data_IF_888852811417
#
_entry.id   IF_888852811417
#
_cell.length_a   1.000
_cell.length_b   1.000
_cell.length_c   1.000
_cell.angle_alpha   90.00
_cell.angle_beta   90.00
_cell.angle_gamma   90.00
#
_symmetry.space_group_name_H-M   'P 1'
#
loop_
_entity.id
_entity.type
_entity.pdbx_description
1 polymer ?
#
# COMPACT_ATOMS: atom_id res chain seq x y z
N UNK A 1 23.96 -28.19 -34.69
CA UNK A 1 25.10 -27.95 -33.81
C UNK A 1 24.17 -26.60 -33.31
N UNK A 2 24.56 -25.59 -33.66
CA UNK A 2 24.08 -24.29 -33.78
C UNK A 2 22.68 -24.39 -32.74
N UNK A 3 21.59 -24.90 -33.72
CA UNK A 3 20.05 -25.32 -33.22
C UNK A 3 19.60 -25.79 -31.59
N UNK A 4 20.66 -26.03 -31.10
CA UNK A 4 20.63 -27.23 -29.61
C UNK A 4 21.19 -26.20 -28.74
N UNK A 5 21.84 -25.30 -29.30
CA UNK A 5 22.52 -24.35 -28.20
C UNK A 5 20.95 -23.36 -27.38
N UNK A 6 20.79 -23.06 -28.88
CA UNK A 6 20.30 -21.62 -28.94
C UNK A 6 18.84 -21.84 -28.35
N UNK A 7 18.29 -23.32 -28.68
CA UNK A 7 16.95 -24.17 -27.99
C UNK A 7 17.40 -24.37 -26.22
N UNK A 8 18.62 -24.54 -25.81
CA UNK A 8 18.71 -24.51 -24.68
C UNK A 8 18.28 -23.06 -24.07
N UNK A 9 19.14 -22.27 -24.62
CA UNK A 9 19.29 -20.82 -24.26
C UNK A 9 17.49 -19.77 -24.17
N UNK A 10 16.41 -20.60 -24.86
CA UNK A 10 14.90 -20.30 -24.67
C UNK A 10 14.98 -21.06 -23.62
N UNK A 11 15.45 -21.76 -22.63
CA UNK A 11 15.34 -22.66 -21.14
C UNK A 11 13.51 -23.42 -21.51
N UNK A 12 13.10 -23.80 -22.86
CA UNK A 12 11.87 -24.59 -23.08
C UNK A 12 12.17 -26.23 -23.30
N UNK A 13 12.46 -26.92 -22.74
CA UNK A 13 13.25 -27.91 -22.81
C UNK A 13 12.68 -29.14 -23.74
N UNK A 14 11.38 -28.76 -23.63
CA UNK A 14 10.50 -29.28 -24.40
C UNK A 14 9.77 -29.24 -26.04
N UNK A 15 10.64 -28.44 -26.23
CA UNK A 15 10.39 -27.79 -28.10
C UNK A 15 11.77 -27.62 -28.54
N UNK A 16 12.05 -28.33 -29.81
CA UNK A 16 13.21 -28.08 -30.57
C UNK A 16 12.77 -26.68 -31.43
N UNK A 17 13.91 -25.70 -31.82
CA UNK A 17 13.64 -24.64 -32.87
C UNK A 17 14.10 -25.65 -34.28
N UNK A 18 13.56 -25.42 -35.44
CA UNK A 18 13.09 -25.93 -36.64
C UNK A 18 13.94 -25.05 -37.46
N UNK A 19 13.65 -23.39 -37.66
CA UNK A 19 14.42 -22.88 -38.23
C UNK A 19 13.76 -20.78 -37.39
N UNK A 20 14.97 -20.11 -38.08
CA UNK A 20 14.45 -18.61 -37.77
C UNK A 20 13.43 -18.27 -39.07
N UNK A 21 12.23 -17.57 -38.33
CA UNK A 21 11.21 -17.30 -39.77
C UNK A 21 11.82 -16.11 -39.59
N UNK A 22 12.00 -14.89 -39.32
CA UNK A 22 11.88 -13.78 -39.04
C UNK A 22 13.44 -12.99 -37.89
N UNK A 23 14.80 -12.05 -38.23
CA UNK A 23 15.35 -11.60 -37.64
C UNK A 23 15.14 -10.05 -37.98
N UNK A 24 14.81 -9.64 -37.09
CA UNK A 24 14.54 -7.61 -37.69
C UNK A 24 15.26 -7.17 -36.51
N UNK A 25 15.30 -5.54 -36.39
CA UNK A 25 15.59 -4.88 -35.58
C UNK A 25 15.34 -5.36 -34.47
N UNK A 26 13.99 -4.75 -34.12
CA UNK A 26 13.28 -4.91 -33.10
C UNK A 26 12.43 -6.49 -32.47
N UNK A 27 12.11 -7.32 -33.57
CA UNK A 27 11.76 -8.30 -33.50
C UNK A 27 12.28 -10.10 -33.52
N UNK A 28 12.50 -10.79 -33.55
CA UNK A 28 12.82 -12.58 -33.62
C UNK A 28 11.71 -13.32 -33.71
N UNK A 29 11.33 -14.55 -34.86
CA UNK A 29 10.04 -15.07 -34.63
C UNK A 29 11.19 -16.62 -35.36
N UNK A 30 10.23 -17.66 -34.43
CA UNK A 30 11.22 -18.51 -34.79
C UNK A 30 9.91 -19.90 -35.09
N UNK A 31 10.38 -20.61 -35.40
CA UNK A 31 9.47 -22.14 -35.88
C UNK A 31 9.81 -23.07 -34.85
N UNK A 32 9.09 -23.61 -34.15
CA UNK A 32 9.76 -24.64 -32.93
C UNK A 32 8.07 -25.55 -33.33
N UNK A 33 8.79 -26.78 -32.90
CA UNK A 33 7.82 -28.36 -32.49
C UNK A 33 8.28 -28.64 -31.01
N UNK A 34 7.24 -29.48 -30.50
CA UNK A 34 7.63 -30.74 -29.43
C UNK A 34 8.06 -32.00 -29.76
N UNK A 35 9.27 -32.33 -28.72
CA UNK A 35 10.14 -33.28 -29.23
C UNK A 35 9.52 -34.57 -28.88
N UNK A 36 8.33 -34.51 -27.87
CA UNK A 36 7.81 -35.97 -27.40
C UNK A 36 7.53 -36.52 -28.60
N UNK A 37 7.29 -38.30 -28.35
CA UNK A 37 7.02 -38.72 -29.77
C UNK A 37 5.61 -39.10 -29.29
N UNK A 38 5.15 -39.13 -28.09
CA UNK A 38 3.30 -39.39 -27.42
C UNK A 38 2.90 -38.38 -26.80
N UNK A 39 1.83 -38.29 -25.80
CA UNK A 39 1.54 -37.37 -24.84
C UNK A 39 0.09 -37.89 -24.49
N UNK A 40 0.00 -37.09 -22.62
CA UNK A 40 -0.82 -37.96 -22.07
C UNK A 40 -2.03 -37.29 -22.15
N UNK A 41 -3.28 -37.89 -21.91
CA UNK A 41 -4.55 -37.54 -22.37
C UNK A 41 -4.86 -36.62 -21.38
N UNK A 42 -5.48 -35.68 -20.72
CA UNK A 42 -5.20 -34.61 -19.83
C UNK A 42 -7.01 -35.02 -18.69
N UNK A 43 -7.75 -35.78 -19.40
CA UNK A 43 -8.96 -36.72 -18.91
C UNK A 43 -8.68 -38.21 -17.93
N UNK A 44 -8.00 -38.66 -18.83
CA UNK A 44 -7.96 -40.40 -18.23
C UNK A 44 -6.37 -40.60 -18.35
N UNK A 45 -5.37 -40.16 -18.39
CA UNK A 45 -4.22 -40.34 -18.16
C UNK A 45 -3.32 -41.46 -19.37
N UNK A 46 -4.42 -41.51 -20.91
CA UNK A 46 -3.71 -42.80 -21.56
C UNK A 46 -2.65 -42.26 -21.85
N UNK A 47 -1.59 -42.75 -22.77
CA UNK A 47 -0.55 -42.51 -23.23
C UNK A 47 -1.27 -42.39 -24.86
N UNK A 48 -1.40 -41.22 -25.67
CA UNK A 48 -1.62 -41.66 -27.19
C UNK A 48 -0.74 -41.27 -27.99
N UNK A 49 -0.37 -41.80 -28.99
CA UNK A 49 0.56 -41.69 -30.17
C UNK A 49 -0.04 -41.34 -31.39
N UNK A 50 -1.04 -41.43 -31.67
CA UNK A 50 -1.80 -40.94 -33.13
C UNK A 50 -2.11 -39.66 -32.97
N UNK A 51 -1.33 -39.19 -34.16
CA UNK A 51 -2.18 -37.74 -33.91
C UNK A 51 -3.28 -37.38 -35.24
N UNK A 52 -4.17 -36.25 -34.59
CA UNK A 52 -5.09 -36.33 -35.19
C UNK A 52 -4.94 -35.15 -36.39
N UNK A 53 -4.12 -33.89 -35.66
CA UNK A 53 -4.10 -32.81 -36.99
C UNK A 53 -2.86 -32.17 -36.31
N UNK A 54 -2.83 -30.90 -36.38
CA UNK A 54 -2.00 -30.04 -35.42
C UNK A 54 -2.28 -28.43 -36.40
N UNK A 55 -2.42 -27.13 -35.21
CA UNK A 55 -2.11 -26.06 -35.24
C UNK A 55 -1.29 -25.39 -34.78
N UNK A 56 -1.21 -24.52 -35.70
CA UNK A 56 -0.10 -23.05 -35.34
C UNK A 56 -0.56 -22.21 -34.93
N UNK A 57 0.24 -22.02 -33.67
CA UNK A 57 0.00 -20.94 -32.60
C UNK A 57 1.12 -19.61 -32.37
N UNK A 58 0.94 -18.81 -32.39
CA UNK A 58 1.73 -17.37 -32.14
C UNK A 58 1.68 -16.76 -31.10
N UNK A 59 3.26 -17.29 -30.26
CA UNK A 59 2.86 -16.99 -28.95
C UNK A 59 4.32 -16.11 -28.47
N UNK A 60 3.99 -14.62 -27.47
CA UNK A 60 4.98 -14.28 -27.40
C UNK A 60 5.87 -14.37 -25.93
N UNK A 61 6.87 -14.16 -26.06
CA UNK A 61 7.88 -14.60 -25.18
C UNK A 61 8.63 -13.44 -24.64
N UNK A 62 9.38 -13.69 -23.45
CA UNK A 62 9.98 -12.36 -22.73
C UNK A 62 11.12 -12.15 -23.79
N UNK A 63 11.59 -10.93 -23.68
CA UNK A 63 12.42 -10.64 -24.83
C UNK A 63 13.96 -11.12 -24.59
N UNK A 64 14.89 -11.02 -25.65
CA UNK A 64 16.05 -11.29 -25.36
C UNK A 64 16.81 -10.36 -25.84
N UNK A 65 18.32 -9.43 -25.79
CA UNK A 65 19.03 -8.31 -25.84
C UNK A 65 18.22 -7.24 -26.58
N UNK A 66 16.90 -7.03 -25.71
CA UNK A 66 15.71 -5.86 -26.33
C UNK A 66 14.66 -6.18 -27.63
N UNK A 67 15.15 -7.37 -28.04
CA UNK A 67 14.41 -7.95 -29.08
C UNK A 67 13.18 -8.86 -28.56
N UNK A 68 12.21 -8.21 -29.23
CA UNK A 68 10.51 -8.72 -28.92
C UNK A 68 10.64 -10.53 -29.69
N UNK A 69 10.32 -11.39 -28.83
CA UNK A 69 10.40 -12.89 -29.72
C UNK A 69 8.90 -13.36 -29.37
N UNK A 70 9.22 -13.71 -30.64
CA UNK A 70 7.66 -14.94 -30.89
C UNK A 70 7.91 -15.88 -31.71
N UNK A 71 7.06 -16.99 -30.72
CA UNK A 71 7.91 -18.71 -30.96
C UNK A 71 6.39 -18.72 -31.45
N UNK A 72 6.35 -19.80 -32.83
CA UNK A 72 5.41 -19.81 -33.49
C UNK A 72 5.33 -21.35 -33.61
N UNK A 73 4.69 -22.18 -33.04
CA UNK A 73 4.83 -23.53 -32.53
C UNK A 73 3.96 -23.92 -33.29
N UNK A 74 4.00 -25.29 -33.60
CA UNK A 74 3.22 -26.36 -34.17
C UNK A 74 2.96 -27.14 -33.48
N UNK A 75 1.87 -27.30 -32.69
CA UNK A 75 1.27 -27.89 -31.48
C UNK A 75 0.28 -29.15 -32.26
N UNK A 76 0.31 -30.23 -31.95
CA UNK A 76 -0.14 -31.26 -32.30
C UNK A 76 -1.28 -31.62 -31.73
N UNK A 77 -2.74 -32.18 -32.17
CA UNK A 77 -3.91 -33.00 -31.03
C UNK A 77 -3.70 -33.98 -31.83
N UNK A 78 -3.29 -35.12 -30.57
CA UNK A 78 -3.51 -36.17 -30.49
C UNK A 78 -5.00 -36.44 -30.25
N UNK A 79 -5.40 -37.97 -30.45
CA UNK A 79 -6.88 -38.71 -30.54
C UNK A 79 -6.61 -39.59 -29.17
N UNK A 80 -7.30 -39.29 -28.40
CA UNK A 80 -7.47 -40.55 -27.25
C UNK A 80 -8.51 -41.85 -27.46
N UNK A 81 -8.19 -42.85 -27.78
CA UNK A 81 -8.56 -44.12 -28.02
C UNK A 81 -9.76 -44.49 -26.73
N UNK A 82 -9.34 -44.23 -25.54
CA UNK A 82 -9.99 -43.95 -24.28
C UNK A 82 -11.19 -43.00 -24.12
N UNK A 83 -10.65 -41.83 -24.46
CA UNK A 83 -11.98 -41.01 -24.11
C UNK A 83 -12.45 -40.90 -25.25
N UNK A 84 -12.01 -41.38 -26.77
CA UNK A 84 -12.97 -41.15 -27.82
C UNK A 84 -12.99 -39.63 -28.43
N UNK A 85 -11.83 -38.80 -28.09
CA UNK A 85 -11.80 -37.21 -27.87
C UNK A 85 -10.56 -36.48 -28.81
N UNK A 86 -10.19 -36.08 -29.16
CA UNK A 86 -8.88 -35.48 -29.56
C UNK A 86 -8.89 -34.28 -28.58
N UNK A 87 -7.57 -34.39 -27.87
CA UNK A 87 -6.81 -33.35 -27.04
C UNK A 87 -5.66 -32.49 -27.73
N UNK A 88 -5.46 -31.24 -27.01
CA UNK A 88 -4.07 -30.70 -28.18
C UNK A 88 -3.01 -30.65 -26.82
N UNK A 89 -1.90 -31.01 -27.44
CA UNK A 89 -0.96 -30.91 -26.54
C UNK A 89 -0.46 -30.08 -25.56
N UNK A 90 -0.15 -30.06 -24.53
CA UNK A 90 0.27 -28.65 -23.29
C UNK A 90 1.81 -28.91 -23.81
N UNK A 91 1.96 -27.61 -23.53
CA UNK A 91 3.81 -27.17 -23.89
C UNK A 91 3.95 -26.93 -22.24
N UNK A 92 5.26 -27.08 -21.44
CA UNK A 92 5.60 -26.43 -20.15
C UNK A 92 5.62 -25.12 -20.05
N UNK A 93 5.23 -24.21 -19.73
CA UNK A 93 5.21 -22.52 -19.92
C UNK A 93 4.54 -21.98 -20.33
N UNK A 94 3.29 -22.40 -21.32
CA UNK A 94 2.72 -21.84 -22.05
C UNK A 94 1.16 -22.36 -21.61
N UNK A 95 0.42 -21.68 -20.68
CA UNK A 95 -0.80 -22.28 -20.59
C UNK A 95 -1.83 -22.27 -21.46
N UNK A 96 -2.96 -23.39 -21.48
CA UNK A 96 -3.92 -23.55 -21.73
C UNK A 96 -4.81 -22.35 -22.63
N UNK A 97 -4.74 -21.50 -24.48
CA UNK A 97 -5.71 -20.39 -24.52
C UNK A 97 -4.91 -19.44 -24.41
N UNK A 98 -3.38 -18.77 -23.92
CA UNK A 98 -2.80 -17.88 -23.48
C UNK A 98 -1.58 -18.04 -24.95
N UNK A 99 -1.26 -16.35 -25.26
CA UNK A 99 -0.71 -16.09 -26.57
C UNK A 99 0.41 -15.80 -26.11
N UNK A 100 0.96 -15.96 -24.34
CA UNK A 100 1.91 -15.41 -23.90
C UNK A 100 2.55 -16.86 -23.31
N UNK A 101 3.99 -16.65 -22.94
CA UNK A 101 5.16 -17.61 -21.88
C UNK A 101 4.67 -17.26 -20.70
N UNK A 102 4.05 -18.13 -19.59
CA UNK A 102 4.64 -17.65 -17.63
C UNK A 102 6.35 -16.71 -17.93
N UNK A 103 7.24 -16.86 -18.18
CA UNK A 103 8.14 -16.27 -17.98
C UNK A 103 7.98 -14.83 -18.48
N UNK A 104 7.06 -14.25 -20.00
CA UNK A 104 7.02 -13.55 -20.29
C UNK A 104 5.92 -12.60 -19.54
N UNK A 105 4.88 -13.27 -18.80
CA UNK A 105 4.45 -12.72 -17.77
C UNK A 105 4.66 -12.40 -16.50
N UNK A 106 5.71 -13.19 -15.85
CA UNK A 106 6.75 -12.68 -15.15
C UNK A 106 7.66 -11.57 -15.26
N UNK A 107 8.26 -11.21 -16.82
CA UNK A 107 9.24 -9.94 -17.10
C UNK A 107 7.94 -9.01 -16.97
N UNK A 108 6.83 -8.38 -17.59
CA UNK A 108 5.82 -7.81 -17.53
C UNK A 108 5.51 -7.00 -16.07
N UNK A 109 5.55 -8.26 -15.04
CA UNK A 109 5.36 -8.07 -13.64
C UNK A 109 6.74 -6.78 -13.38
N UNK A 110 8.11 -7.54 -13.79
CA UNK A 110 9.33 -7.16 -13.41
C UNK A 110 9.19 -5.48 -14.15
N UNK A 111 8.69 -5.67 -15.56
CA UNK A 111 8.84 -4.00 -16.04
C UNK A 111 8.01 -3.47 -15.03
N UNK A 112 6.99 -3.62 -14.70
CA UNK A 112 5.64 -2.96 -14.30
C UNK A 112 5.68 -2.48 -12.72
N UNK A 113 6.80 -3.32 -12.02
CA UNK A 113 7.65 -2.93 -10.88
C UNK A 113 8.72 -1.68 -11.57
N UNK A 114 9.07 -1.71 -12.24
CA UNK A 114 10.71 -1.06 -12.54
C UNK A 114 10.31 0.11 -13.31
N UNK A 115 9.08 0.34 -14.54
CA UNK A 115 8.65 1.75 -14.71
C UNK A 115 8.15 2.48 -13.77
N UNK A 116 8.08 3.72 -14.25
CA UNK A 116 7.24 4.41 -13.48
C UNK A 116 5.28 4.19 -13.75
N UNK A 117 5.40 3.92 -14.78
CA UNK A 117 3.64 3.66 -14.80
C UNK A 117 3.28 2.82 -15.63
N UNK A 118 2.42 2.05 -16.09
CA UNK A 118 2.15 0.64 -17.32
C UNK A 118 1.75 0.95 -18.45
N UNK A 119 1.39 2.22 -18.79
CA UNK A 119 1.60 3.01 -20.38
C UNK A 119 3.15 2.85 -21.11
N UNK A 120 4.37 2.83 -20.64
CA UNK A 120 5.20 2.62 -20.56
C UNK A 120 5.84 0.91 -20.34
N UNK A 121 5.28 0.35 -19.85
CA UNK A 121 5.65 -1.08 -19.77
C UNK A 121 4.82 -1.73 -21.11
N UNK A 122 3.84 -0.77 -21.59
CA UNK A 122 2.94 -1.40 -23.29
C UNK A 122 3.79 -1.27 -24.27
N UNK A 123 4.27 0.26 -23.91
CA UNK A 123 5.16 0.88 -25.38
C UNK A 123 6.34 0.25 -25.30
N UNK A 124 7.29 -0.48 -23.86
CA UNK A 124 8.63 -1.37 -24.32
C UNK A 124 8.37 -2.44 -24.62
N UNK A 125 7.33 -2.92 -24.38
CA UNK A 125 7.00 -4.74 -24.47
C UNK A 125 6.16 -4.79 -25.81
N UNK A 126 5.44 -3.78 -26.65
CA UNK A 126 4.45 -3.81 -27.72
C UNK A 126 3.67 -4.79 -26.77
N UNK A 127 2.52 -4.78 -25.84
CA UNK A 127 1.79 -5.40 -25.35
C UNK A 127 0.47 -4.17 -25.23
N UNK A 128 -1.13 -4.93 -24.77
CA UNK A 128 -2.22 -4.42 -25.13
C UNK A 128 -2.15 -4.09 -23.79
N UNK A 129 -2.62 -2.91 -23.63
CA UNK A 129 -3.42 -2.20 -22.04
C UNK A 129 -3.99 -3.60 -21.64
N UNK A 130 -5.01 -4.38 -22.23
CA UNK A 130 -5.82 -5.63 -21.35
C UNK A 130 -4.43 -6.63 -21.14
N UNK A 131 -3.41 -7.03 -21.58
CA UNK A 131 -2.60 -8.01 -21.46
C UNK A 131 -1.55 -7.52 -20.32
N UNK A 132 -1.50 -6.35 -20.03
CA UNK A 132 -0.56 -5.81 -19.40
C UNK A 132 -1.22 -5.85 -17.46
N UNK A 133 -2.29 -4.85 -18.07
CA UNK A 133 -3.00 -4.94 -16.56
C UNK A 133 -3.66 -6.41 -16.22
N UNK A 134 -4.43 -7.53 -17.14
CA UNK A 134 -4.41 -8.73 -17.07
C UNK A 134 -3.05 -9.41 -16.49
N UNK A 135 -1.80 -9.98 -17.17
CA UNK A 135 -0.56 -10.26 -16.27
C UNK A 135 -0.12 -9.36 -14.97
N UNK A 136 0.00 -8.39 -14.79
CA UNK A 136 0.67 -7.71 -13.84
C UNK A 136 -0.16 -7.98 -12.40
N UNK A 137 -1.86 -7.95 -12.83
CA UNK A 137 -2.61 -7.74 -11.72
C UNK A 137 -2.29 -9.88 -11.13
N UNK A 138 -2.23 -10.48 -11.87
CA UNK A 138 -2.81 -11.85 -12.10
C UNK A 138 -1.22 -11.93 -11.10
N UNK A 139 -0.47 -11.51 -11.13
CA UNK A 139 1.16 -12.15 -10.85
C UNK A 139 1.10 -11.02 -9.06
N UNK A 140 0.67 -10.35 -9.20
CA UNK A 140 0.70 -9.50 -7.59
C UNK A 140 -0.77 -10.19 -6.67
N UNK A 141 -1.75 -10.48 -7.20
CA UNK A 141 -2.46 -11.36 -6.92
C UNK A 141 -1.71 -13.15 -6.19
N UNK A 142 -1.26 -13.36 -6.87
CA UNK A 142 -0.35 -14.79 -6.25
C UNK A 142 0.73 -14.47 -5.30
N UNK A 143 1.33 -13.43 -5.37
CA UNK A 143 2.47 -13.10 -4.38
C UNK A 143 1.80 -12.71 -3.24
N UNK A 144 0.50 -12.05 -3.45
CA UNK A 144 -0.26 -11.65 -2.13
C UNK A 144 -0.33 -12.74 -0.72
N UNK A 145 -0.90 -13.77 -2.05
CA UNK A 145 -2.00 -14.87 -0.91
C UNK A 145 -0.96 -15.86 -0.64
N UNK A 146 0.96 -15.32 -0.88
CA UNK A 146 1.32 -16.06 0.44
C UNK A 146 1.51 -15.15 1.47
N UNK A 147 1.23 -14.43 1.99
CA UNK A 147 0.99 -13.54 3.37
C UNK A 147 -0.41 -14.07 3.74
N UNK A 148 -0.32 -15.43 4.72
CA UNK A 148 -1.72 -15.92 5.25
C UNK A 148 -1.37 -15.83 6.87
N UNK A 149 -0.70 -15.16 6.84
CA UNK A 149 -0.53 -14.71 8.69
C UNK A 149 -1.57 -14.09 9.80
N UNK A 150 -1.56 -14.39 10.96
CA UNK A 150 -2.20 -14.10 11.93
C UNK A 150 -2.78 -12.55 11.83
N UNK A 151 -3.26 -11.80 12.70
CA UNK A 151 -2.79 -10.14 12.59
C UNK A 151 -1.73 -9.97 13.96
N UNK A 152 -0.64 -8.90 13.98
CA UNK A 152 0.49 -8.95 14.04
C UNK A 152 -0.27 -8.29 15.77
N UNK A 153 0.83 -8.45 16.78
CA UNK A 153 0.73 -7.70 17.96
C UNK A 153 0.10 -6.12 17.79
N UNK A 154 0.48 -5.77 17.21
CA UNK A 154 0.34 -4.03 16.87
C UNK A 154 -0.05 -3.46 15.39
N UNK A 155 -1.15 -2.67 15.77
CA UNK A 155 -1.63 -2.49 14.28
C UNK A 155 -1.63 -0.78 14.45
N UNK A 156 -1.38 -0.53 13.36
CA UNK A 156 -1.80 1.24 12.99
C UNK A 156 -2.73 1.56 12.28
N UNK A 157 -3.86 2.28 12.60
CA UNK A 157 -4.95 2.53 11.44
C UNK A 157 -5.05 3.96 11.08
N UNK A 158 -5.18 4.19 9.80
CA UNK A 158 -5.26 5.65 9.34
C UNK A 158 -6.03 5.75 8.13
N UNK A 159 -6.28 6.93 7.33
CA UNK A 159 -7.13 6.96 6.36
C UNK A 159 -6.13 7.85 5.33
N UNK A 160 -6.64 7.39 4.55
CA UNK A 160 -6.30 8.51 2.82
C UNK A 160 -7.34 8.33 1.87
N UNK A 161 -7.39 9.88 1.33
CA UNK A 161 -8.57 10.32 0.29
C UNK A 161 -7.84 9.21 -1.02
N UNK A 162 -8.65 8.43 -1.20
CA UNK A 162 -8.75 6.82 -2.34
C UNK A 162 -9.38 7.76 -4.16
N UNK A 163 -10.43 8.27 -3.62
CA UNK A 163 -11.14 9.20 -5.51
C UNK A 163 -11.66 10.06 -4.27
N UNK A 164 -11.66 11.29 -5.92
CA UNK A 164 -12.47 12.46 -5.53
C UNK A 164 -13.76 12.23 -6.44
N UNK A 165 -14.83 12.50 -6.26
CA UNK A 165 -15.64 12.74 -6.75
C UNK A 165 -16.06 14.64 -7.71
N UNK A 166 -15.77 14.39 -8.78
CA UNK A 166 -15.41 15.90 -10.01
C UNK A 166 -17.26 16.53 -9.89
N UNK A 167 -18.13 15.81 -9.68
CA UNK A 167 -19.73 16.45 -9.89
C UNK A 167 -20.06 17.11 -8.35
N UNK A 168 -19.59 16.09 -7.21
CA UNK A 168 -20.26 16.50 -5.86
C UNK A 168 -19.27 16.73 -4.71
N UNK A 169 -17.99 16.70 -4.89
CA UNK A 169 -17.19 17.42 -3.68
C UNK A 169 -16.64 15.82 -2.57
N UNK A 170 -17.72 15.15 -2.65
CA UNK A 170 -17.40 13.71 -1.87
C UNK A 170 -16.19 13.28 -2.54
N UNK A 171 -15.23 12.71 -0.77
CA UNK A 171 -13.72 11.88 -1.54
C UNK A 171 -14.70 10.39 -0.47
N UNK A 172 -13.90 9.27 -1.72
CA UNK A 172 -14.19 8.22 -0.88
C UNK A 172 -12.53 7.89 -0.31
N UNK A 173 -13.03 7.42 0.57
CA UNK A 173 -11.51 6.94 1.93
C UNK A 173 -10.99 5.92 1.81
N UNK A 174 -10.03 5.20 1.60
CA UNK A 174 -9.05 4.00 1.70
C UNK A 174 -8.86 3.86 3.37
N UNK A 175 -9.27 3.28 4.08
CA UNK A 175 -8.96 2.80 5.39
C UNK A 175 -7.17 1.93 5.21
N UNK A 176 -6.14 2.22 6.24
CA UNK A 176 -5.19 1.70 5.56
C UNK A 176 -5.29 0.47 7.38
N UNK A 177 -4.80 -0.75 7.03
CA UNK A 177 -4.05 -1.35 8.50
C UNK A 177 -2.11 -1.20 8.47
N UNK A 178 -1.72 -1.42 9.41
CA UNK A 178 -0.28 -1.29 8.79
C UNK A 178 0.14 -2.32 10.36
N UNK A 179 0.81 -3.67 10.23
CA UNK A 179 1.30 -4.03 10.85
C UNK A 179 2.90 -3.53 11.32
N UNK A 180 3.12 -3.37 12.42
CA UNK A 180 4.70 -2.73 13.18
C UNK A 180 5.44 -4.18 13.05
N UNK A 181 5.38 -5.22 12.96
CA UNK A 181 6.78 -5.81 13.63
C UNK A 181 6.95 -6.22 12.13
N UNK A 182 5.71 -6.50 11.55
CA UNK A 182 6.57 -6.90 9.79
C UNK A 182 7.31 -5.68 8.80
N UNK A 183 6.50 -4.47 9.38
CA UNK A 183 6.44 -3.55 8.71
C UNK A 183 6.16 -3.27 7.29
N UNK A 184 5.26 -3.82 6.76
CA UNK A 184 3.97 -3.46 6.27
C UNK A 184 2.67 -3.31 6.32
N UNK A 185 2.22 -2.75 4.74
CA UNK A 185 0.35 -2.74 5.01
C UNK A 185 -0.33 -3.95 4.83
N UNK A 186 -0.72 -4.58 5.78
CA UNK A 186 -1.26 -5.89 6.31
C UNK A 186 -2.90 -5.81 5.32
N UNK A 187 -3.79 -4.76 5.60
CA UNK A 187 -4.76 -4.80 4.82
C UNK A 187 -5.20 -2.90 4.09
N UNK A 188 -6.11 -3.35 3.19
CA UNK A 188 -6.86 -1.69 2.88
C UNK A 188 -8.23 -2.09 3.07
N UNK A 189 -8.76 -1.13 3.40
CA UNK A 189 -10.40 -1.25 3.11
C UNK A 189 -10.77 0.00 2.56
N UNK A 190 -11.83 -0.41 1.52
CA UNK A 190 -12.40 1.06 0.99
C UNK A 190 -13.65 1.52 2.20
N UNK A 191 -13.84 2.65 2.57
CA UNK A 191 -14.61 3.33 3.60
C UNK A 191 -13.98 3.80 5.07
N UNK A 192 -14.62 4.15 5.87
CA UNK A 192 -13.98 5.01 6.89
C UNK A 192 -14.98 4.65 8.23
N UNK A 193 -16.53 4.03 8.02
CA UNK A 193 -16.84 4.28 8.68
C UNK A 193 -17.13 2.60 9.66
N UNK A 194 -17.42 2.69 10.66
CA UNK A 194 -17.71 0.96 11.42
C UNK A 194 -18.60 0.35 10.31
N UNK A 195 -19.51 0.61 10.10
CA UNK A 195 -20.15 -0.54 8.96
C UNK A 195 -19.57 -0.72 7.83
N UNK A 196 -19.08 -0.01 7.20
CA UNK A 196 -18.28 -0.85 5.80
C UNK A 196 -16.63 -1.17 6.20
N UNK A 197 -16.09 -1.10 7.37
CA UNK A 197 -15.11 -1.62 8.12
C UNK A 197 -15.57 -3.03 8.12
N UNK A 198 -16.64 -3.23 9.16
CA UNK A 198 -17.22 -4.51 9.20
C UNK A 198 -17.64 -5.39 7.75
N UNK A 199 -18.37 -4.88 6.87
CA UNK A 199 -18.74 -5.10 6.07
C UNK A 199 -17.57 -5.96 4.84
N UNK A 200 -16.44 -5.39 5.00
CA UNK A 200 -15.24 -5.96 4.20
C UNK A 200 -14.69 -7.21 4.30
N UNK A 201 -14.40 -7.97 3.42
CA UNK A 201 -14.69 -9.54 3.75
C UNK A 201 -13.78 -10.09 3.49
N UNK A 202 -12.69 -9.05 3.26
CA UNK A 202 -11.02 -9.70 3.35
C UNK A 202 -10.43 -9.13 4.71
N UNK A 203 -11.38 -8.35 5.25
CA UNK A 203 -10.67 -7.99 6.62
C UNK A 203 -10.89 -8.73 7.86
N UNK A 204 -12.28 -8.89 7.17
CA UNK A 204 -13.26 -10.22 8.60
C UNK A 204 -12.11 -11.63 8.28
N UNK A 205 -11.86 -12.25 7.22
CA UNK A 205 -11.46 -12.82 7.20
C UNK A 205 -9.87 -13.18 7.23
N UNK A 206 -9.04 -12.15 8.20
CA UNK A 206 -8.09 -12.39 8.83
C UNK A 206 -7.89 -12.89 10.03
N UNK A 207 -7.52 -13.85 10.49
CA UNK A 207 -7.56 -14.47 11.88
C UNK A 207 -6.82 -14.02 12.83
N UNK A 208 -6.88 -14.08 13.80
CA UNK A 208 -5.94 -13.83 14.86
C UNK A 208 -5.99 -12.24 15.77
N UNK A 209 -7.78 -11.98 15.50
CA UNK A 209 -8.00 -10.49 15.84
C UNK A 209 -7.48 -10.12 17.28
N UNK A 210 -7.65 -11.46 18.55
CA UNK A 210 -7.10 -11.59 19.33
C UNK A 210 -5.78 -11.35 20.00
N UNK A 211 -4.60 -11.45 19.27
CA UNK A 211 -3.31 -11.47 19.33
C UNK A 211 -2.86 -9.99 19.06
N UNK A 212 -3.91 -9.05 18.71
CA UNK A 212 -3.75 -7.77 18.74
C UNK A 212 -2.93 -7.15 20.19
N UNK A 213 -2.64 -6.76 20.61
CA UNK A 213 -2.44 -6.22 21.81
C UNK A 213 -2.39 -4.29 22.08
N UNK A 214 -1.68 -3.58 20.77
CA UNK A 214 -1.60 -2.41 20.74
C UNK A 214 -2.76 -1.89 19.31
N UNK A 215 -3.36 -1.13 19.42
CA UNK A 215 -3.95 -0.36 18.22
C UNK A 215 -3.94 1.27 18.39
N UNK A 216 -2.72 1.63 17.19
CA UNK A 216 -2.39 3.37 17.27
C UNK A 216 -3.54 3.74 16.58
N UNK A 217 -4.03 5.28 16.75
CA UNK A 217 -5.55 5.17 16.09
C UNK A 217 -5.00 6.95 16.52
N UNK A 218 -5.71 7.94 15.16
CA UNK A 218 -5.74 9.27 15.03
C UNK A 218 -6.47 9.48 16.09
N UNK A 219 -7.56 10.63 16.46
CA UNK A 219 -8.04 11.16 17.45
C UNK A 219 -9.86 11.09 17.19
N UNK A 220 -10.25 9.83 16.34
CA UNK A 220 -11.18 9.57 16.00
C UNK A 220 -11.96 8.75 16.51
N UNK A 221 -13.53 8.99 16.84
CA UNK A 221 -13.87 8.25 17.50
C UNK A 221 -14.82 7.02 17.14
N UNK A 222 -14.87 7.14 15.61
CA UNK A 222 -15.30 6.18 14.68
C UNK A 222 -14.19 5.06 14.48
N UNK A 223 -12.78 5.33 14.57
CA UNK A 223 -11.96 3.83 14.38
C UNK A 223 -11.58 3.61 15.75
N UNK A 224 -11.84 4.87 16.70
CA UNK A 224 -11.59 4.32 18.12
C UNK A 224 -12.87 3.16 18.54
N UNK A 225 -13.92 3.53 18.16
CA UNK A 225 -15.43 2.40 18.33
C UNK A 225 -14.93 0.69 17.56
N UNK A 226 -14.44 1.20 16.46
CA UNK A 226 -14.26 0.01 15.12
C UNK A 226 -13.24 -0.56 16.13
N UNK A 227 -12.11 -0.36 16.42
CA UNK A 227 -10.95 -1.24 17.15
C UNK A 227 -10.93 -1.51 18.49
N UNK A 228 -11.91 -1.05 19.24
CA UNK A 228 -12.37 -1.54 20.31
C UNK A 228 -13.34 -2.66 20.12
N UNK A 229 -14.14 -2.97 19.02
CA UNK A 229 -15.57 -3.78 18.94
C UNK A 229 -14.33 -5.17 17.96
N UNK A 230 -13.42 -4.74 16.86
CA UNK A 230 -12.83 -5.62 16.14
C UNK A 230 -11.57 -6.31 17.30
N UNK A 231 -10.98 -5.41 17.59
CA UNK A 231 -9.53 -6.16 18.18
C UNK A 231 -9.88 -6.51 20.20
N UNK A 232 -10.74 -7.33 20.82
CA UNK A 232 -11.10 -6.98 21.76
C UNK A 232 -10.20 -7.42 22.99
N UNK A 233 -8.80 -7.65 22.67
CA UNK A 233 -7.82 -7.54 23.63
C UNK A 233 -6.88 -6.27 23.58
N UNK A 234 -7.09 -5.17 22.63
CA UNK A 234 -6.28 -4.19 22.30
C UNK A 234 -6.47 -3.07 22.99
N UNK A 235 -5.26 -2.66 23.65
CA UNK A 235 -5.18 -1.37 24.01
C UNK A 235 -5.23 -0.31 23.17
N UNK A 236 -5.85 0.80 23.00
CA UNK A 236 -5.70 1.73 21.93
C UNK A 236 -5.26 2.94 22.16
N UNK A 237 -4.29 3.25 21.62
CA UNK A 237 -3.06 4.52 21.65
C UNK A 237 -3.15 5.88 20.64
N UNK A 238 -4.06 6.88 21.39
CA UNK A 238 -3.76 7.87 20.85
C UNK A 238 -2.56 8.22 20.09
N UNK A 239 -2.10 8.69 18.54
CA UNK A 239 -1.15 9.27 18.14
C UNK A 239 -0.95 10.43 18.63
N UNK A 240 0.54 10.70 19.08
CA UNK A 240 1.06 11.50 19.47
C UNK A 240 0.80 12.80 18.51
N UNK A 241 1.39 13.07 17.43
CA UNK A 241 1.00 13.72 16.36
C UNK A 241 0.23 14.78 16.13
N UNK A 242 -1.32 13.70 15.63
CA UNK A 242 -2.42 14.34 15.61
C UNK A 242 -2.88 14.88 17.17
N UNK A 243 -2.66 15.08 18.44
CA UNK A 243 -2.33 14.82 19.61
C UNK A 243 -1.86 16.71 19.45
N UNK A 244 -0.59 16.77 19.26
CA UNK A 244 0.15 18.01 19.05
C UNK A 244 -0.19 19.19 17.98
N UNK A 245 -0.72 17.96 16.75
CA UNK A 245 -1.27 19.04 15.43
C UNK A 245 -2.48 19.89 16.47
N UNK A 246 -3.70 19.77 17.23
CA UNK A 246 -4.58 20.37 17.76
C UNK A 246 -3.91 21.62 18.57
N UNK A 247 -2.88 21.52 19.00
CA UNK A 247 -1.66 22.81 19.91
C UNK A 247 -1.73 23.73 18.49
N UNK A 248 -0.85 23.09 17.43
CA UNK A 248 -0.21 23.75 16.57
C UNK A 248 -1.49 24.05 15.66
N UNK A 249 -2.78 23.76 15.21
CA UNK A 249 -3.96 24.54 14.50
C UNK A 249 -4.20 25.82 15.36
N UNK A 250 -4.45 25.98 16.79
CA UNK A 250 -4.97 26.78 17.74
C UNK A 250 -3.69 27.88 17.57
N UNK A 251 -2.31 27.83 18.13
CA UNK A 251 -1.44 28.34 17.74
C UNK A 251 -1.85 29.36 16.40
N UNK A 252 -1.49 28.35 15.61
CA UNK A 252 -1.59 29.15 13.81
C UNK A 252 -2.92 29.88 14.13
N UNK A 253 -3.95 29.78 14.37
CA UNK A 253 -5.17 30.49 13.86
C UNK A 253 -4.78 31.65 15.03
N UNK A 254 -4.04 31.67 16.35
CA UNK A 254 -4.68 33.06 16.98
C UNK A 254 -3.24 33.70 16.33
N UNK A 255 -2.00 33.44 16.03
CA UNK A 255 -1.26 34.03 15.45
C UNK A 255 -2.09 34.99 14.14
N UNK A 256 -2.81 34.67 13.37
CA UNK A 256 -3.70 35.01 12.44
C UNK A 256 -4.45 35.81 12.52
N UNK A 257 -4.96 35.97 13.37
CA UNK A 257 -5.68 36.81 14.31
C UNK A 257 -4.78 37.80 14.32
N UNK A 258 -3.64 38.27 14.96
CA UNK A 258 -2.70 38.94 15.01
C UNK A 258 -2.07 39.55 13.64
N UNK A 259 -2.09 38.52 12.70
CA UNK A 259 -0.90 39.03 11.62
C UNK A 259 -1.39 38.96 10.22
N UNK A 260 -2.33 38.45 10.26
CA UNK A 260 -3.47 37.89 8.66
C UNK A 260 -2.87 36.77 8.66
N UNK A 261 -3.49 35.96 7.45
CA UNK A 261 -2.96 35.04 6.90
C UNK A 261 -2.19 34.84 5.54
N UNK A 262 -0.68 35.23 6.11
CA UNK A 262 0.10 35.31 4.94
C UNK A 262 1.12 33.97 4.98
N UNK A 263 0.49 32.83 4.58
CA UNK A 263 1.24 31.61 4.42
C UNK A 263 2.72 31.43 4.28
N UNK A 264 3.33 32.80 3.88
CA UNK A 264 4.97 33.42 3.80
C UNK A 264 5.02 33.70 5.21
N UNK A 265 4.69 34.12 6.27
CA UNK A 265 4.92 34.85 7.22
C UNK A 265 6.08 34.03 7.76
N UNK A 266 7.51 34.55 8.45
CA UNK A 266 8.35 33.30 8.54
C UNK A 266 8.06 32.86 10.34
N UNK A 267 6.80 33.82 10.55
CA UNK A 267 6.76 33.26 12.80
C UNK A 267 6.28 32.19 12.89
N UNK A 268 5.24 32.08 11.44
CA UNK A 268 4.51 31.03 11.62
C UNK A 268 5.48 29.72 11.71
N UNK A 269 6.69 29.64 10.85
CA UNK A 269 6.96 28.27 11.25
C UNK A 269 7.99 27.96 12.30
N UNK A 270 8.16 29.40 13.01
CA UNK A 270 9.30 29.66 14.70
C UNK A 270 8.32 29.12 15.29
N UNK A 271 6.95 29.45 15.34
CA UNK A 271 5.75 29.61 16.75
C UNK A 271 5.67 27.91 16.42
N UNK A 272 5.42 27.11 15.09
CA UNK A 272 5.08 26.14 15.61
C UNK A 272 6.10 24.73 15.89
N UNK A 273 7.09 25.26 15.20
CA UNK A 273 8.60 24.81 15.85
C UNK A 273 8.37 24.08 17.54
N UNK A 274 9.06 23.21 18.32
CA UNK A 274 9.68 23.63 19.10
C UNK A 274 10.50 23.92 20.04
N UNK A 275 10.07 25.24 20.92
CA UNK A 275 11.27 26.04 21.59
C UNK A 275 12.60 25.65 22.00
N UNK A 276 12.41 24.57 22.09
CA UNK A 276 14.21 23.70 22.34
C UNK A 276 14.61 23.44 20.80
N UNK A 277 14.33 23.72 19.93
CA UNK A 277 14.35 23.16 18.38
C UNK A 277 14.90 24.37 18.00
N UNK A 278 14.19 25.55 18.33
CA UNK A 278 14.87 26.92 17.97
C UNK A 278 15.78 27.74 18.43
N UNK A 279 16.64 28.29 17.71
CA UNK A 279 18.11 29.28 18.01
C UNK A 279 17.62 30.00 19.73
N UNK A 280 18.83 30.36 20.20
CA UNK A 280 18.68 31.10 21.93
C UNK A 280 18.04 32.65 21.20
N UNK A 281 18.75 33.19 19.81
CA UNK A 281 18.84 34.35 19.57
C UNK A 281 17.59 34.75 19.16
N UNK A 282 16.82 33.94 18.29
CA UNK A 282 15.61 33.50 17.55
C UNK A 282 14.63 33.72 18.81
N UNK A 283 14.72 32.89 19.42
CA UNK A 283 13.86 32.45 20.25
C UNK A 283 13.56 33.41 21.67
N UNK A 284 14.79 34.73 21.91
CA UNK A 284 14.21 36.14 22.16
C UNK A 284 13.63 36.99 21.88
N UNK A 285 13.37 36.77 20.19
CA UNK A 285 12.75 37.51 19.73
C UNK A 285 11.64 37.10 19.34
N UNK A 286 11.21 35.82 19.14
CA UNK A 286 10.00 35.24 19.90
C UNK A 286 9.20 35.72 20.94
N UNK A 287 9.64 35.35 22.10
CA UNK A 287 9.52 36.06 23.43
C UNK A 287 8.67 37.50 23.29
N UNK A 288 9.88 38.09 23.07
CA UNK A 288 9.13 39.31 22.82
C UNK A 288 8.17 39.78 21.87
N UNK A 289 8.08 38.73 20.70
CA UNK A 289 6.44 39.09 20.25
C UNK A 289 5.76 38.42 20.77
N UNK A 290 5.81 37.10 21.69
CA UNK A 290 4.21 36.80 22.53
C UNK A 290 4.19 37.53 23.97
N UNK A 291 5.31 38.75 24.43
CA UNK A 291 4.76 39.51 25.37
C UNK A 291 3.95 40.59 24.57
N UNK A 292 4.13 40.85 23.37
CA UNK A 292 2.69 41.64 22.73
C UNK A 292 1.81 41.25 22.71
N UNK A 293 1.68 39.71 22.10
CA UNK A 293 0.51 39.22 21.58
C UNK A 293 0.05 37.84 22.96
N UNK A 294 -0.58 38.66 23.82
CA UNK A 294 -1.06 37.67 25.29
C UNK A 294 -1.85 36.58 24.95
N UNK A 295 -2.82 36.97 24.14
CA UNK A 295 -3.42 35.34 23.57
C UNK A 295 -2.64 34.56 22.76
N UNK A 296 -1.75 34.52 22.20
CA UNK A 296 -0.75 33.71 21.16
C UNK A 296 0.04 33.38 22.54
N UNK A 297 0.47 33.93 23.04
CA UNK A 297 1.46 33.35 24.31
C UNK A 297 0.89 32.52 24.77
N UNK A 298 -0.35 32.50 25.48
CA UNK A 298 -1.31 31.81 26.15
C UNK A 298 -0.84 30.34 25.52
N UNK A 299 -1.58 30.65 24.48
CA UNK A 299 -1.65 29.21 23.52
C UNK A 299 -0.44 28.16 23.19
N UNK A 300 0.62 29.23 22.92
CA UNK A 300 1.55 28.88 22.89
C UNK A 300 2.40 28.20 24.14
N UNK A 301 2.20 28.87 25.42
CA UNK A 301 2.63 27.83 26.91
C UNK A 301 1.73 26.59 26.64
N UNK A 302 0.80 26.43 26.13
CA UNK A 302 0.05 25.20 26.35
C UNK A 302 0.81 24.31 25.24
N UNK A 303 0.79 24.24 24.11
CA UNK A 303 2.02 23.71 23.09
C UNK A 303 2.69 23.46 23.69
N UNK A 304 3.75 24.11 24.28
CA UNK A 304 5.24 23.63 24.59
C UNK A 304 5.04 22.72 26.23
N UNK A 305 3.44 23.34 26.74
CA UNK A 305 3.78 22.01 27.98
C UNK A 305 3.33 20.84 28.00
N UNK A 306 2.70 20.63 26.04
CA UNK A 306 2.34 19.46 26.04
C UNK A 306 3.20 19.00 25.21
N UNK A 307 4.93 19.61 24.77
CA UNK A 307 5.85 19.13 24.12
C UNK A 307 6.62 18.46 24.95
N UNK A 308 6.57 19.03 26.35
CA UNK A 308 7.20 18.95 27.95
C UNK A 308 7.09 17.19 28.32
N UNK A 309 5.40 17.45 28.33
CA UNK A 309 4.57 16.15 29.01
C UNK A 309 5.01 15.14 27.68
N UNK A 310 5.02 15.13 26.38
CA UNK A 310 5.34 14.10 25.94
C UNK A 310 7.13 13.54 26.22
N UNK A 311 7.70 14.00 26.61
CA UNK A 311 9.23 13.79 26.95
C UNK A 311 9.16 13.10 28.25
N UNK A 312 8.14 12.74 29.63
CA UNK A 312 8.08 12.05 30.79
C UNK A 312 8.10 10.84 30.75
N UNK A 313 8.86 10.45 31.28
CA UNK A 313 9.04 9.01 31.76
C UNK A 313 8.28 8.14 32.66
N UNK A 314 7.31 7.51 32.61
CA UNK A 314 6.81 6.37 33.30
C UNK A 314 4.96 6.98 33.15
N UNK A 315 4.21 6.08 32.94
CA UNK A 315 2.70 6.69 33.01
C UNK A 315 2.15 7.22 34.37
N UNK A 316 2.79 6.95 35.47
CA UNK A 316 2.30 7.71 36.95
C UNK A 316 2.48 8.76 36.78
N UNK A 317 3.51 9.29 36.46
CA UNK A 317 4.05 10.67 36.64
C UNK A 317 3.55 11.81 35.03
N UNK A 318 3.13 11.47 33.86
CA UNK A 318 2.56 11.70 32.95
C UNK A 318 1.07 11.90 33.26
N UNK A 319 0.35 10.87 33.69
CA UNK A 319 -1.22 11.15 34.39
C UNK A 319 -1.10 12.51 35.06
N UNK A 320 -0.12 12.33 36.29
CA UNK A 320 -0.30 13.38 37.21
C UNK A 320 -0.33 14.76 35.98
N UNK A 321 0.59 15.24 35.20
CA UNK A 321 1.37 16.11 34.64
C UNK A 321 -0.26 16.35 33.89
N UNK A 322 -0.74 15.30 33.01
CA UNK A 322 -1.45 15.61 32.06
C UNK A 322 -2.90 16.18 32.95
N UNK A 323 -2.62 15.73 34.36
CA UNK A 323 -3.89 16.08 35.14
C UNK A 323 -3.97 17.85 35.17
N UNK A 324 -2.72 18.01 35.66
CA UNK A 324 -2.26 19.50 36.46
C UNK A 324 -2.52 20.36 35.11
N UNK A 325 -1.65 19.76 33.87
CA UNK A 325 -2.17 20.67 32.90
C UNK A 325 -3.59 20.88 32.03
N UNK A 326 -4.34 19.59 32.24
CA UNK A 326 -6.25 20.17 32.19
C UNK A 326 -6.80 21.02 33.04
N UNK A 327 -5.96 20.83 34.61
CA UNK A 327 -6.75 21.56 35.46
C UNK A 327 -6.50 22.96 35.22
N UNK A 328 -5.36 23.55 34.24
CA UNK A 328 -5.03 24.73 33.99
C UNK A 328 -5.67 25.44 33.20
N UNK A 329 -5.54 24.81 32.42
CA UNK A 329 -6.13 24.50 31.44
C UNK A 329 -7.85 25.33 31.10
N UNK A 330 -8.26 24.65 32.66
CA UNK A 330 -9.84 24.92 32.41
C UNK A 330 -10.19 26.07 33.11
N UNK A 331 -8.78 26.94 33.87
CA UNK A 331 -9.12 28.40 34.27
C UNK A 331 -8.80 29.85 32.88
N UNK A 332 -8.64 28.86 31.76
CA UNK A 332 -8.48 29.55 30.58
C UNK A 332 -9.63 30.77 30.46
N UNK A 333 -9.57 31.32 29.99
CA UNK A 333 -10.85 32.81 29.48
C UNK A 333 -10.75 32.37 27.59
N UNK A 334 -9.76 31.72 27.23
CA UNK A 334 -9.71 31.38 25.45
C UNK A 334 -10.45 30.02 25.42
N UNK A 335 -11.70 29.96 24.40
CA UNK A 335 -12.68 28.91 24.38
C UNK A 335 -11.84 27.81 23.72
N UNK A 336 -11.07 28.48 22.92
CA UNK A 336 -10.39 26.88 21.94
C UNK A 336 -9.32 26.06 23.04
N UNK A 337 -9.31 26.67 23.90
CA UNK A 337 -8.16 26.35 25.10
C UNK A 337 -9.46 25.23 25.83
N UNK A 338 -10.34 25.94 26.06
CA UNK A 338 -11.30 24.94 26.98
C UNK A 338 -11.81 23.56 26.23
N UNK A 339 -12.33 23.96 24.72
CA UNK A 339 -12.43 22.80 23.63
C UNK A 339 -11.58 22.07 23.89
N UNK A 340 -10.16 22.55 23.55
CA UNK A 340 -9.03 21.75 23.37
C UNK A 340 -8.93 20.65 25.01
N UNK A 341 -8.78 21.10 26.09
CA UNK A 341 -9.30 20.50 27.29
C UNK A 341 -10.20 19.54 27.28
N UNK A 342 -11.03 19.37 27.22
CA UNK A 342 -12.47 18.81 26.27
C UNK A 342 -11.78 17.19 25.85
N UNK A 343 -11.39 17.58 24.84
CA UNK A 343 -10.84 16.77 23.98
C UNK A 343 -9.29 15.95 24.70
N UNK A 344 -8.78 16.50 25.46
CA UNK A 344 -7.76 15.73 26.13
C UNK A 344 -8.04 14.95 27.31
N UNK A 345 -9.49 15.38 27.83
CA UNK A 345 -10.04 14.75 29.19
C UNK A 345 -10.55 13.53 28.34
N UNK A 346 -11.12 13.73 27.45
CA UNK A 346 -12.00 12.68 26.63
C UNK A 346 -11.17 11.41 26.20
N UNK A 347 -9.92 11.45 25.90
CA UNK A 347 -9.00 11.05 25.33
C UNK A 347 -7.87 10.75 26.34
N UNK A 348 -7.81 10.90 27.04
CA UNK A 348 -6.93 10.83 28.63
C UNK A 348 -6.24 9.75 28.07
N UNK A 349 -7.33 8.21 28.58
CA UNK A 349 -6.59 6.91 28.49
C UNK A 349 -5.60 7.08 27.37
N UNK A 350 -5.91 6.72 26.23
CA UNK A 350 -5.31 6.63 25.24
C UNK A 350 -4.37 7.71 24.95
N UNK A 351 -3.84 8.61 25.40
CA UNK A 351 -2.73 9.20 25.20
C UNK A 351 -1.95 9.22 26.23
N UNK A 352 -2.12 8.48 27.70
CA UNK A 352 -1.47 7.78 28.49
C UNK A 352 -0.87 6.76 27.98
N UNK A 353 -1.81 5.81 27.25
CA UNK A 353 -1.01 4.44 26.58
C UNK A 353 0.29 4.71 25.55
N UNK A 354 0.86 5.86 25.28
CA UNK A 354 1.99 6.26 24.90
C UNK A 354 2.97 5.79 25.50
N UNK A 355 2.52 6.38 26.96
CA UNK A 355 3.91 6.01 28.06
C UNK A 355 4.14 4.62 28.83
N UNK A 356 3.56 3.66 28.02
CA UNK A 356 3.70 2.14 27.99
C UNK A 356 4.95 1.96 27.21
N UNK A 357 4.86 1.80 26.10
CA UNK A 357 5.24 1.45 25.03
C UNK A 357 6.07 2.41 24.23
N UNK A 358 5.75 3.36 24.21
CA UNK A 358 6.41 4.54 23.18
C UNK A 358 5.51 4.30 22.03
N UNK A 359 5.02 4.18 21.21
CA UNK A 359 4.33 3.77 19.90
C UNK A 359 3.78 4.90 19.85
N UNK A 360 3.93 5.38 17.97
CA UNK A 360 3.55 5.85 17.38
C UNK A 360 3.36 5.62 15.97
N UNK A 361 2.14 6.75 15.35
CA UNK A 361 1.31 6.77 14.38
C UNK A 361 2.53 6.62 12.83
N UNK A 362 3.79 7.25 12.85
CA UNK A 362 5.03 7.31 12.26
C UNK A 362 5.00 6.39 11.05
N UNK A 363 4.92 5.43 11.51
CA UNK A 363 5.36 3.76 10.36
C UNK A 363 3.70 4.07 9.82
N UNK A 364 2.71 3.93 10.21
CA UNK A 364 1.64 4.23 8.81
C UNK A 364 1.65 5.32 8.13
N UNK A 365 1.58 6.66 8.74
CA UNK A 365 2.08 7.83 7.81
C UNK A 365 2.97 7.67 7.25
N UNK A 366 3.94 7.05 7.24
CA UNK A 366 5.24 6.69 5.88
C UNK A 366 4.47 5.88 5.15
N UNK A 367 3.39 4.79 5.05
CA UNK A 367 2.94 4.02 4.09
C UNK A 367 1.76 4.73 3.74
N UNK A 368 1.18 5.71 4.51
CA UNK A 368 0.20 6.65 3.92
C UNK A 368 1.23 7.31 2.81
N UNK A 369 2.11 7.56 2.74
CA UNK A 369 2.90 8.42 1.90
C UNK A 369 3.46 7.73 0.66
N UNK A 370 3.84 6.40 0.80
CA UNK A 370 3.65 5.25 -0.35
C UNK A 370 2.44 5.25 -0.90
N UNK A 371 1.84 5.08 -0.43
CA UNK A 371 -0.49 4.90 -1.23
C UNK A 371 -0.12 6.24 -1.79
N UNK A 372 -0.13 7.58 -1.79
CA UNK A 372 -0.16 8.30 -2.28
C UNK A 372 1.17 8.97 -3.45
N UNK A 373 2.44 7.91 -3.32
CA UNK A 373 3.12 8.13 -4.62
C UNK A 373 2.62 7.01 -5.67
N UNK A 374 2.13 5.97 -5.18
CA UNK A 374 1.26 4.79 -6.07
C UNK A 374 0.26 5.34 -6.70
N UNK A 375 -0.38 6.59 -5.70
CA UNK A 375 -1.95 6.71 -6.86
C UNK A 375 -1.05 7.57 -7.67
N UNK A 376 -0.06 8.41 -7.09
CA UNK A 376 0.56 9.71 -8.14
C UNK A 376 0.99 9.21 -9.20
N UNK A 377 2.03 8.11 -9.55
CA UNK A 377 2.27 7.31 -10.59
C UNK A 377 1.97 6.72 -11.17
N UNK A 378 0.56 6.43 -10.91
CA UNK A 378 -0.51 5.64 -11.63
C UNK A 378 -1.57 6.92 -12.22
N UNK A 379 -1.40 7.81 -12.42
CA UNK A 379 -2.11 9.34 -12.44
C UNK A 379 -4.11 8.28 -12.18
N UNK A 380 -3.87 7.71 -10.90
CA UNK A 380 -4.76 7.71 -9.71
C UNK A 380 -5.53 6.02 -10.30
N UNK A 381 -6.97 5.90 -9.81
CA UNK A 381 -7.31 4.25 -9.91
C UNK A 381 -8.54 4.56 -9.99
N UNK A 382 -8.96 3.54 -11.13
CA UNK A 382 -10.76 3.39 -11.00
C UNK A 382 -10.71 2.09 -10.14
N UNK A 383 -10.31 1.10 -10.39
CA UNK A 383 -10.59 -0.14 -9.21
C UNK A 383 -9.90 0.07 -8.23
N UNK A 384 -10.40 -0.34 -7.18
CA UNK A 384 -9.77 -0.12 -5.46
C UNK A 384 -9.19 -1.61 -5.39
N UNK A 385 -10.18 -2.38 -5.87
CA UNK A 385 -8.90 -3.74 -5.31
C UNK A 385 -7.53 -4.04 -6.62
N UNK A 386 -7.67 -3.36 -7.37
CA UNK A 386 -6.17 -3.11 -8.15
C UNK A 386 -5.15 -2.14 -6.82
N UNK A 387 -5.58 -1.30 -6.74
CA UNK A 387 -5.35 0.22 -5.56
C UNK A 387 -4.36 -0.84 -4.67
N UNK A 388 -5.56 -2.04 -3.77
CA UNK A 388 -5.20 -2.02 -3.45
C UNK A 388 -4.46 -3.47 -2.84
N UNK A 389 -4.16 -4.44 -4.31
CA UNK A 389 -3.08 -5.41 -4.68
C UNK A 389 -1.72 -4.31 -4.72
N UNK A 390 -1.76 -3.40 -5.29
CA UNK A 390 -0.11 -3.10 -5.27
C UNK A 390 0.18 -2.03 -4.19
N UNK A 391 -1.06 -1.64 -3.42
CA UNK A 391 -0.32 -1.19 -2.31
C UNK A 391 0.00 -1.93 -1.57
N UNK A 392 -0.68 -3.07 -0.98
CA UNK A 392 0.21 -4.24 -0.13
C UNK A 392 0.99 -5.25 -0.52
N UNK A 393 1.74 -4.99 -2.07
CA UNK A 393 2.83 -5.74 -2.68
C UNK A 393 4.19 -4.98 -2.27
N UNK A 394 3.75 -3.75 -2.78
CA UNK A 394 4.70 -2.49 -2.73
C UNK A 394 5.06 -2.35 -0.98
N UNK A 395 4.95 -3.08 -0.21
CA UNK A 395 5.23 -2.61 1.33
C UNK A 395 5.17 -3.96 1.85
N UNK A 396 5.24 -4.94 1.54
CA UNK A 396 5.78 -6.53 1.72
C UNK A 396 7.02 -6.47 1.39
#
# INVERSE_FOLDING_TARGET
MLTNEFTQTLQLPELKIIKCLRTGKLDSEFELEKTSKFEVCPKCATRSWTTYDHVWVRIKDAPIRDRHIYLKIKKRRFYCKTCKKPFTEPVAGIRKGFRTTERFRKHIMWCSDNFSNLSQVQRQLDISSSLNHKAYYEQLGLQIKTIQNEWATTIGIDEHAFKKNKKGGYREFATIFVEYSHKRVRELALGRSPGELFSNEKLMAIPGRENVKNVIIDLSKTYHRFASDFFPNAKIIADRFHVMRLFNNIVNQYRKNCTGDKRKNPIRKLLLKRSADVDPHIRRAIDRWLDENPSVQEVYYYKEAMHRFYRIKGIKHARRVLIKLTDQMALSNLPEIKTLRKTLCQWRNEILQFFENGLTNGRTEGFNRVAKLIQRNAYGFRNFENYRRRLIYRTM
#
